data_IF_608711068495
#
_entry.id   IF_608711068495
#
_cell.length_a   1.000
_cell.length_b   1.000
_cell.length_c   1.000
_cell.angle_alpha   90.00
_cell.angle_beta   90.00
_cell.angle_gamma   90.00
#
_symmetry.space_group_name_H-M   'P 1'
#
loop_
_entity.id
_entity.type
_entity.pdbx_description
1 polymer ?
#
# COMPACT_ATOMS: atom_id res chain seq x y z
N UNK A 1 20.04 -6.47 13.43
CA UNK A 1 18.97 -5.67 14.21
C UNK A 1 17.73 -5.30 12.86
N UNK A 2 18.17 -5.20 11.70
CA UNK A 2 16.69 -5.31 11.09
C UNK A 2 16.44 -6.56 10.25
N UNK A 3 16.76 -7.61 10.61
CA UNK A 3 16.63 -8.91 10.07
C UNK A 3 15.54 -9.42 11.00
N UNK A 4 15.89 -9.69 12.72
CA UNK A 4 15.44 -10.16 13.69
C UNK A 4 13.79 -9.44 13.47
N UNK A 5 14.14 -7.99 13.39
CA UNK A 5 12.25 -7.11 12.88
C UNK A 5 11.56 -7.65 11.89
N UNK A 6 12.36 -8.23 10.90
CA UNK A 6 11.64 -8.89 9.85
C UNK A 6 11.13 -10.04 9.88
N UNK A 7 12.08 -10.91 10.49
CA UNK A 7 11.78 -12.14 11.23
C UNK A 7 10.48 -11.98 11.76
N UNK A 8 10.37 -11.46 12.88
CA UNK A 8 9.13 -10.80 13.31
C UNK A 8 8.01 -10.49 13.16
N UNK A 9 8.21 -9.52 12.06
CA UNK A 9 6.91 -9.33 11.19
C UNK A 9 6.36 -10.46 10.39
N UNK A 10 7.53 -11.33 10.10
CA UNK A 10 7.34 -12.31 9.30
C UNK A 10 6.42 -13.68 9.90
N UNK A 11 7.10 -13.39 11.36
CA UNK A 11 6.30 -14.75 11.86
C UNK A 11 4.84 -14.60 12.30
N UNK A 12 4.30 -13.13 12.37
CA UNK A 12 2.98 -12.68 12.89
C UNK A 12 2.43 -12.09 11.47
N UNK A 13 2.70 -12.77 10.13
CA UNK A 13 2.57 -12.41 8.81
C UNK A 13 1.31 -12.28 8.83
N UNK A 14 -0.30 -13.12 9.58
CA UNK A 14 -1.43 -13.49 9.32
C UNK A 14 -2.08 -12.44 9.88
N UNK A 15 -1.50 -12.05 10.90
CA UNK A 15 -2.06 -10.69 12.11
C UNK A 15 -1.77 -9.50 11.46
N UNK A 16 -0.20 -9.39 10.54
CA UNK A 16 -0.20 -7.86 10.14
C UNK A 16 -1.08 -7.32 9.19
N UNK A 17 -1.30 -8.90 7.95
CA UNK A 17 -2.20 -8.41 6.60
C UNK A 17 -3.35 -8.44 7.39
N UNK A 18 -3.90 -9.08 8.50
CA UNK A 18 -5.62 -8.72 8.85
C UNK A 18 -5.19 -7.43 9.33
N UNK A 19 -4.44 -6.73 10.40
CA UNK A 19 -4.50 -5.41 10.45
C UNK A 19 -4.14 -4.22 9.45
N UNK A 20 -3.27 -4.55 8.72
CA UNK A 20 -3.62 -3.85 7.41
C UNK A 20 -5.06 -3.66 6.78
N UNK A 21 -5.54 -5.37 6.05
CA UNK A 21 -6.87 -4.95 5.81
C UNK A 21 -7.90 -4.23 6.47
N UNK A 22 -8.07 -4.19 8.00
CA UNK A 22 -8.49 -3.70 9.27
C UNK A 22 -8.32 -2.26 9.12
N UNK A 23 -7.16 -1.43 8.35
CA UNK A 23 -6.63 -0.09 8.79
C UNK A 23 -7.37 0.22 7.15
N UNK A 24 -7.44 -0.44 6.40
CA UNK A 24 -7.68 -0.17 4.79
C UNK A 24 -9.39 0.25 4.88
N UNK A 25 -10.14 -1.02 5.24
CA UNK A 25 -11.40 -0.80 5.99
C UNK A 25 -12.35 0.35 6.04
N UNK A 26 -11.23 0.86 7.61
CA UNK A 26 -11.60 1.87 8.38
C UNK A 26 -11.35 3.24 7.36
N UNK A 27 -10.61 3.24 6.87
CA UNK A 27 -10.17 4.85 5.85
C UNK A 27 -11.13 4.23 5.03
N UNK A 28 -11.84 3.49 4.39
CA UNK A 28 -12.75 3.15 3.30
C UNK A 28 -14.05 3.96 3.69
N UNK A 29 -14.17 3.04 5.32
CA UNK A 29 -15.67 3.79 6.01
C UNK A 29 -15.66 5.11 6.16
N UNK A 30 -14.04 5.74 6.60
CA UNK A 30 -13.99 7.23 7.20
C UNK A 30 -14.04 8.10 5.55
N UNK A 31 -13.82 7.62 4.44
CA UNK A 31 -13.75 8.38 3.34
C UNK A 31 -15.60 8.78 3.00
N UNK A 32 -16.49 7.28 2.80
CA UNK A 32 -17.78 7.12 2.69
C UNK A 32 -18.11 8.22 3.48
N UNK A 33 -18.04 8.34 4.93
CA UNK A 33 -19.23 9.08 5.77
C UNK A 33 -18.90 10.01 6.26
N UNK A 34 -17.55 10.15 6.55
CA UNK A 34 -16.52 11.65 7.49
C UNK A 34 -16.06 12.80 6.35
N UNK A 35 -16.05 12.42 4.92
CA UNK A 35 -15.07 13.64 4.13
C UNK A 35 -16.48 14.20 3.49
N UNK A 36 -16.73 15.32 3.51
CA UNK A 36 -17.37 16.19 2.65
C UNK A 36 -17.08 16.42 1.52
N UNK A 37 -17.73 15.92 0.81
CA UNK A 37 -17.59 16.00 -0.73
C UNK A 37 -18.01 17.05 -1.59
N UNK A 38 -18.42 18.15 -1.00
CA UNK A 38 -19.62 19.40 -1.25
C UNK A 38 -18.02 20.47 -2.54
N UNK A 39 -17.12 19.85 -2.92
CA UNK A 39 -15.82 20.81 -3.25
C UNK A 39 -15.49 19.78 -3.99
N UNK A 40 -15.89 18.89 -4.42
CA UNK A 40 -15.14 18.02 -5.69
C UNK A 40 -15.10 18.37 -6.96
N UNK A 41 -13.58 18.61 -6.79
CA UNK A 41 -13.61 19.57 -8.43
C UNK A 41 -13.47 18.55 -9.76
N UNK A 42 -13.41 17.10 -9.10
CA UNK A 42 -13.68 16.31 -10.93
C UNK A 42 -14.99 15.23 -10.68
N UNK A 43 -15.65 15.27 -11.85
CA UNK A 43 -17.21 14.38 -12.07
C UNK A 43 -16.49 13.06 -11.29
N UNK A 44 -15.13 12.61 -11.41
CA UNK A 44 -15.20 11.49 -10.57
C UNK A 44 -15.59 11.57 -9.05
N UNK A 45 -14.60 11.97 -8.34
CA UNK A 45 -14.79 12.87 -7.03
C UNK A 45 -16.45 12.84 -6.31
N UNK A 46 -17.26 13.47 -7.39
CA UNK A 46 -18.82 13.33 -7.34
C UNK A 46 -19.43 12.28 -7.04
N UNK A 47 -19.06 11.12 -7.80
CA UNK A 47 -20.01 10.11 -8.24
C UNK A 47 -19.56 8.93 -8.19
N UNK A 48 -18.20 8.85 -7.31
CA UNK A 48 -18.00 7.46 -6.81
C UNK A 48 -17.37 7.49 -5.89
N UNK A 49 -17.80 7.11 -4.80
CA UNK A 49 -17.78 7.28 -3.12
C UNK A 49 -16.62 6.30 -2.98
N UNK A 50 -15.64 6.91 -2.31
CA UNK A 50 -13.97 6.41 -2.10
C UNK A 50 -13.31 6.32 -3.28
N UNK A 51 -13.38 7.24 -4.34
CA UNK A 51 -12.72 7.11 -5.40
C UNK A 51 -10.68 7.29 -4.71
N UNK A 52 -10.81 8.62 -3.73
CA UNK A 52 -9.45 8.73 -3.27
C UNK A 52 -8.92 7.44 -2.87
N UNK A 53 -9.38 6.40 -1.58
CA UNK A 53 -8.89 5.20 -1.16
C UNK A 53 -8.60 4.48 -2.56
N UNK A 54 -9.53 3.75 -3.66
CA UNK A 54 -8.93 2.91 -4.68
C UNK A 54 -8.26 3.33 -5.44
N UNK A 55 -8.19 4.78 -5.37
CA UNK A 55 -6.90 5.62 -6.30
C UNK A 55 -5.81 5.23 -5.07
N UNK A 56 -5.81 5.34 -4.02
CA UNK A 56 -4.02 5.09 -3.72
C UNK A 56 -3.82 3.68 -3.81
N UNK A 57 -5.10 2.91 -3.70
CA UNK A 57 -4.94 1.62 -3.12
C UNK A 57 -4.00 1.18 -4.45
N UNK A 58 -4.64 1.23 -6.06
CA UNK A 58 -4.02 0.89 -7.48
C UNK A 58 -2.87 1.71 -7.79
N UNK A 59 -2.88 3.04 -7.25
CA UNK A 59 -1.73 3.83 -7.10
C UNK A 59 -0.40 2.94 -6.89
N UNK A 60 -0.42 2.89 -4.85
CA UNK A 60 0.37 1.68 -4.24
C UNK A 60 0.54 0.39 -5.10
N UNK A 61 -0.29 -0.51 -5.41
CA UNK A 61 0.18 -1.42 -6.58
C UNK A 61 0.62 -1.42 -7.44
N UNK A 62 0.90 -0.23 -8.51
CA UNK A 62 1.47 0.00 -9.82
C UNK A 62 2.81 0.49 -9.31
N UNK A 63 2.90 1.18 -8.16
CA UNK A 63 4.42 1.43 -8.11
C UNK A 63 4.54 0.57 -7.54
N UNK A 64 4.27 -0.85 -6.50
CA UNK A 64 4.96 -2.08 -6.15
C UNK A 64 5.72 -3.01 -7.00
N UNK A 65 4.60 -3.08 -8.27
CA UNK A 65 5.11 -3.81 -9.84
C UNK A 65 5.46 -3.07 -10.30
N UNK A 66 5.83 -1.98 -10.78
CA UNK A 66 6.79 -0.89 -11.10
C UNK A 66 8.10 -1.05 -10.50
N UNK A 67 8.40 -0.93 -9.63
CA UNK A 67 9.50 -1.09 -8.79
C UNK A 67 10.49 -2.71 -8.90
N UNK A 68 9.43 -3.37 -9.02
CA UNK A 68 9.67 -4.70 -8.85
C UNK A 68 10.15 -5.33 -10.20
N UNK A 69 9.76 -4.46 -11.44
CA UNK A 69 10.09 -4.69 -12.98
C UNK A 69 11.29 -4.01 -13.23
N UNK A 70 11.32 -3.17 -12.33
CA UNK A 70 12.78 -1.77 -12.26
C UNK A 70 13.71 -2.60 -12.01
N UNK A 71 13.66 -3.05 -10.45
CA UNK A 71 14.80 -3.54 -9.68
C UNK A 71 15.68 -4.71 -10.42
N UNK A 72 14.67 -5.90 -10.94
CA UNK A 72 14.76 -6.80 -11.93
C UNK A 72 15.59 -6.78 -12.94
N UNK A 73 15.46 -5.21 -13.48
CA UNK A 73 16.17 -4.67 -14.48
C UNK A 73 17.95 -3.95 -14.48
N UNK A 74 18.15 -4.73 -13.33
CA UNK A 74 20.01 -5.05 -13.15
C UNK A 74 20.14 -3.85 -12.17
N UNK A 75 19.43 -3.08 -11.29
CA UNK A 75 19.64 -2.43 -10.63
C UNK A 75 19.71 -2.42 -9.28
N UNK A 76 19.34 -3.68 -8.82
CA UNK A 76 19.47 -4.68 -7.61
C UNK A 76 21.06 -4.90 -7.83
N UNK A 77 21.51 -4.55 -6.19
CA UNK A 77 22.67 -5.22 -5.86
C UNK A 77 22.09 -6.70 -5.61
N UNK A 78 23.42 -7.60 -5.89
CA UNK A 78 23.02 -9.33 -5.15
C UNK A 78 23.04 -9.21 -4.18
N UNK A 79 21.88 -10.27 -3.07
CA UNK A 79 21.78 -10.16 -2.24
C UNK A 79 22.78 -10.79 -1.52
N UNK A 80 24.14 -11.51 -2.02
CA UNK A 80 25.19 -12.11 -0.95
C UNK A 80 26.29 -10.81 -1.65
N UNK A 81 25.82 -9.77 -1.82
CA UNK A 81 26.86 -8.25 -1.64
C UNK A 81 27.72 -8.17 -0.30
N UNK A 82 27.21 -8.99 0.91
CA UNK A 82 27.83 -8.44 2.10
C UNK A 82 28.03 -9.83 3.09
N UNK A 83 27.89 -10.76 1.99
CA UNK A 83 28.80 -11.78 2.73
C UNK A 83 29.76 -12.59 2.44
N UNK A 84 30.40 -11.20 2.32
CA UNK A 84 32.30 -11.31 2.26
C UNK A 84 32.79 -10.95 3.13
#
# INVERSE_FOLDING_TARGET
MIVNFIDYLKQRQKGLTTCCLILTAVMLVWTVVGVDTHHAHTWMEAHIPGFWSLFGLLACAVLVYFARWFGKGGIMTREDYYDK
#
